data_IF_744158684406
#
_entry.id   IF_744158684406
#
_cell.length_a   1.000
_cell.length_b   1.000
_cell.length_c   1.000
_cell.angle_alpha   90.00
_cell.angle_beta   90.00
_cell.angle_gamma   90.00
#
_symmetry.space_group_name_H-M   'P 1'
#
loop_
_entity.id
_entity.type
_entity.pdbx_description
1 polymer ?
#
# COMPACT_ATOMS: atom_id res chain seq x y z
N UNK A 1 28.97 -6.85 20.62
CA UNK A 1 28.95 -7.06 18.94
C UNK A 1 28.30 -6.65 18.02
N UNK A 2 29.30 -5.30 16.98
CA UNK A 2 29.01 -4.59 16.65
C UNK A 2 27.30 -4.61 15.48
N UNK A 3 26.74 -3.70 15.84
CA UNK A 3 25.99 -3.73 14.65
C UNK A 3 25.84 -2.86 13.56
N UNK A 4 26.52 -3.33 12.68
CA UNK A 4 26.46 -1.58 11.58
C UNK A 4 25.28 -1.85 10.67
N UNK A 5 24.66 -0.90 11.47
CA UNK A 5 23.13 -0.41 10.85
C UNK A 5 23.92 0.90 9.69
N UNK A 6 24.11 0.06 8.37
CA UNK A 6 24.08 0.32 7.13
C UNK A 6 23.31 1.65 6.83
N UNK A 7 23.58 3.08 6.96
CA UNK A 7 22.97 4.36 6.90
C UNK A 7 21.86 3.80 5.22
N UNK A 8 20.80 4.14 6.05
CA UNK A 8 19.55 4.39 5.45
C UNK A 8 19.30 4.70 4.39
N UNK A 9 19.38 4.72 2.87
CA UNK A 9 20.03 5.66 2.10
C UNK A 9 18.55 6.80 2.11
N UNK A 10 19.40 8.35 1.69
CA UNK A 10 18.32 9.08 1.88
C UNK A 10 17.83 9.31 0.28
N UNK A 11 16.29 9.07 0.84
CA UNK A 11 15.21 8.84 0.02
C UNK A 11 15.16 9.90 -0.68
N UNK A 12 15.46 11.06 -0.43
CA UNK A 12 15.35 12.24 -1.66
C UNK A 12 16.15 12.75 -2.04
N UNK A 13 17.47 11.87 -2.72
CA UNK A 13 18.58 11.73 -3.84
C UNK A 13 17.69 10.95 -4.72
N UNK A 14 16.74 9.94 -4.88
CA UNK A 14 16.09 9.50 -5.66
C UNK A 14 15.65 10.26 -7.23
N UNK A 15 15.26 9.73 -8.58
CA UNK A 15 15.37 10.14 -9.40
C UNK A 15 13.40 10.47 -9.40
N UNK A 16 12.86 11.29 -9.15
CA UNK A 16 11.39 11.77 -9.26
C UNK A 16 10.40 10.61 -10.18
N UNK A 17 10.75 9.74 -11.04
CA UNK A 17 10.02 8.71 -11.44
C UNK A 17 10.28 7.78 -10.38
N UNK A 18 11.49 7.44 -9.83
CA UNK A 18 11.82 6.27 -8.87
C UNK A 18 11.00 6.60 -7.55
N UNK A 19 11.00 7.65 -7.08
CA UNK A 19 10.68 8.78 -5.57
C UNK A 19 8.95 8.30 -5.96
N UNK A 20 8.19 8.74 -6.75
CA UNK A 20 7.33 8.70 -7.01
C UNK A 20 6.24 6.84 -7.17
N UNK A 21 7.11 5.88 -7.56
CA UNK A 21 6.99 4.72 -7.79
C UNK A 21 6.92 4.32 -6.05
N UNK A 22 7.90 4.16 -5.73
CA UNK A 22 8.72 3.62 -3.91
C UNK A 22 7.43 4.59 -2.98
N UNK A 23 6.95 5.59 -3.19
CA UNK A 23 6.12 6.34 -2.15
C UNK A 23 5.27 5.78 -1.37
N UNK A 24 4.50 5.08 -2.26
CA UNK A 24 3.52 3.80 -1.10
C UNK A 24 4.14 2.67 -0.24
N UNK A 25 5.37 2.39 -0.86
CA UNK A 25 5.94 0.97 0.40
C UNK A 25 6.66 1.94 1.21
N UNK A 26 7.18 3.18 1.15
CA UNK A 26 8.01 3.87 2.10
C UNK A 26 6.71 4.32 3.51
N UNK A 27 5.80 4.29 2.90
CA UNK A 27 4.77 5.20 3.60
C UNK A 27 4.29 4.10 4.70
N UNK A 28 3.74 2.86 3.76
CA UNK A 28 3.79 1.52 4.42
C UNK A 28 5.19 1.25 5.41
N UNK A 29 6.04 1.34 5.62
CA UNK A 29 7.21 0.45 6.04
C UNK A 29 7.43 1.79 7.57
N UNK A 30 7.18 3.18 6.97
CA UNK A 30 7.42 3.78 8.22
C UNK A 30 6.61 3.94 9.41
N UNK A 31 5.40 3.85 8.75
CA UNK A 31 3.78 4.17 9.39
C UNK A 31 4.02 2.14 10.39
N UNK A 32 4.56 1.40 10.21
CA UNK A 32 4.29 -0.08 10.47
C UNK A 32 5.29 0.12 11.58
N UNK A 33 6.67 0.73 10.80
CA UNK A 33 7.53 0.90 12.04
C UNK A 33 7.30 1.53 13.07
N UNK A 34 6.69 2.84 13.14
CA UNK A 34 5.91 3.63 14.02
C UNK A 34 4.82 2.58 15.05
N UNK A 35 4.08 2.29 14.38
CA UNK A 35 3.15 1.76 15.37
C UNK A 35 3.60 0.09 16.19
N UNK A 36 4.72 -0.40 15.44
CA UNK A 36 5.66 -1.46 16.37
C UNK A 36 6.44 -1.12 17.79
N UNK A 37 6.97 0.04 17.14
CA UNK A 37 7.77 1.42 18.19
C UNK A 37 6.82 1.80 19.40
N UNK A 38 5.59 1.94 18.81
CA UNK A 38 4.67 2.00 19.99
C UNK A 38 3.94 0.60 20.74
N UNK A 39 4.50 -0.23 20.31
CA UNK A 39 3.81 -1.19 21.16
C UNK A 39 2.31 -1.84 20.42
N UNK A 40 2.33 -1.53 19.60
CA UNK A 40 1.11 -1.60 18.87
C UNK A 40 1.49 -2.87 17.95
N UNK A 41 0.36 -3.63 17.75
CA UNK A 41 0.56 -5.16 16.76
C UNK A 41 -0.51 -5.27 15.55
N UNK A 42 0.15 -4.37 14.64
CA UNK A 42 -0.90 -4.25 13.76
C UNK A 42 -0.89 -5.07 12.61
N UNK A 43 -2.21 -5.57 12.54
CA UNK A 43 -2.57 -7.08 11.23
C UNK A 43 -3.29 -5.83 9.82
N UNK A 44 -2.68 -5.91 8.66
CA UNK A 44 -3.02 -5.16 7.75
C UNK A 44 -4.06 -6.40 6.99
N UNK A 45 -5.42 -5.82 6.25
CA UNK A 45 -5.95 -5.88 5.56
C UNK A 45 -6.16 -5.80 3.80
N UNK A 46 -5.32 -6.76 3.38
CA UNK A 46 -5.29 -6.06 1.59
C UNK A 46 -6.46 -6.45 0.64
N UNK A 47 -6.84 -5.87 0.42
CA UNK A 47 -8.57 -5.70 -0.55
C UNK A 47 -8.19 -7.05 -1.55
N UNK A 48 -9.06 -7.64 -2.03
CA UNK A 48 -9.77 -8.69 -3.00
C UNK A 48 -9.74 -8.53 -3.99
N UNK A 49 -10.55 -9.51 -5.20
CA UNK A 49 -10.92 -8.52 -6.15
C UNK A 49 -12.36 -7.89 -6.02
N UNK A 50 -12.39 -7.02 -6.65
CA UNK A 50 -13.26 -6.05 -6.52
C UNK A 50 -15.15 -6.64 -6.91
N UNK A 51 -16.08 -6.86 -6.40
CA UNK A 51 -17.23 -7.02 -6.92
C UNK A 51 -17.76 -6.39 -8.47
N UNK A 52 -18.29 -7.65 -9.52
CA UNK A 52 -18.88 -6.99 -10.41
C UNK A 52 -19.73 -5.60 -10.27
N UNK A 53 -20.30 -5.69 -9.63
CA UNK A 53 -21.05 -4.50 -9.42
C UNK A 53 -20.75 -2.94 -9.01
N UNK A 54 -19.15 -2.71 -8.75
CA UNK A 54 -18.45 -1.78 -8.46
C UNK A 54 -17.61 -1.58 -9.80
N UNK A 55 -17.84 -2.11 -10.98
CA UNK A 55 -17.00 -1.83 -12.06
C UNK A 55 -17.48 -0.54 -12.22
N UNK A 56 -18.29 0.08 -12.73
CA UNK A 56 -18.70 1.08 -13.31
C UNK A 56 -18.07 2.39 -12.66
N UNK A 57 -18.30 1.98 -10.98
CA UNK A 57 -17.81 3.19 -10.25
C UNK A 57 -16.09 3.51 -10.18
N UNK A 58 -15.42 2.09 -10.52
CA UNK A 58 -13.85 2.04 -10.52
C UNK A 58 -13.74 2.64 -12.17
N UNK A 59 -14.08 2.36 -12.85
CA UNK A 59 -14.31 2.85 -13.88
C UNK A 59 -14.38 4.59 -14.21
N UNK A 60 -15.44 4.99 -13.37
CA UNK A 60 -15.28 6.37 -13.60
C UNK A 60 -14.51 6.89 -12.59
N UNK A 61 -13.90 6.17 -11.64
CA UNK A 61 -12.18 6.80 -10.60
C UNK A 61 -11.16 6.64 -11.68
N UNK A 62 -11.24 5.45 -12.62
CA UNK A 62 -9.73 5.59 -13.45
C UNK A 62 -9.99 6.75 -14.52
N UNK A 63 -11.53 6.94 -14.82
CA UNK A 63 -11.66 7.56 -15.76
C UNK A 63 -11.11 9.17 -15.47
N UNK A 64 -11.37 9.59 -14.12
CA UNK A 64 -11.44 10.86 -13.23
C UNK A 64 -9.81 11.34 -12.78
N UNK A 65 -9.28 9.90 -13.09
CA UNK A 65 -7.56 9.95 -12.84
C UNK A 65 -7.33 10.24 -14.14
N UNK A 66 -7.65 9.32 -15.30
CA UNK A 66 -7.22 9.52 -16.60
C UNK A 66 -7.27 11.30 -17.03
N UNK A 67 -8.45 11.74 -16.42
CA UNK A 67 -8.64 13.42 -17.08
C UNK A 67 -7.61 14.35 -16.38
N UNK A 68 -7.55 13.98 -15.43
CA UNK A 68 -6.63 15.08 -14.41
C UNK A 68 -5.15 14.71 -15.09
N UNK A 69 -4.60 13.38 -15.50
CA UNK A 69 -3.82 13.54 -15.92
C UNK A 69 -2.69 13.76 -17.75
N UNK A 70 -4.45 14.19 -18.26
CA UNK A 70 -4.25 15.09 -19.54
C UNK A 70 -3.58 16.20 -20.00
N UNK A 71 -2.78 16.61 -18.52
CA UNK A 71 -2.24 17.90 -18.88
C UNK A 71 -0.75 17.52 -19.79
N UNK A 72 -0.48 18.36 -20.74
CA UNK A 72 0.27 17.87 -21.95
C UNK A 72 2.08 17.88 -21.24
N UNK A 73 2.52 16.63 -20.84
CA UNK A 73 3.70 16.78 -20.37
C UNK A 73 4.14 16.09 -19.00
N UNK A 74 2.83 14.79 -19.12
CA UNK A 74 3.14 13.99 -17.70
C UNK A 74 3.05 12.62 -18.51
N UNK A 75 4.35 12.02 -18.41
CA UNK A 75 5.21 10.69 -18.60
C UNK A 75 3.73 9.70 -18.13
N UNK A 76 3.92 8.52 -18.58
CA UNK A 76 3.07 7.52 -17.81
C UNK A 76 4.04 6.99 -16.70
N UNK A 77 3.77 7.54 -15.49
CA UNK A 77 4.47 6.64 -14.36
C UNK A 77 3.27 6.97 -13.35
N UNK A 78 2.68 5.65 -14.01
CA UNK A 78 1.97 5.11 -12.52
C UNK A 78 2.09 3.38 -13.02
N UNK A 79 2.75 2.78 -11.98
CA UNK A 79 2.89 1.13 -11.72
C UNK A 79 2.02 0.58 -11.83
N UNK A 80 1.13 -0.27 -12.54
CA UNK A 80 -0.10 -0.82 -12.65
C UNK A 80 -0.44 -1.44 -11.17
N UNK A 81 -1.82 -1.41 -10.55
CA UNK A 81 -2.16 -1.49 -9.30
C UNK A 81 -2.11 -2.76 -8.87
N UNK A 82 -1.49 -3.65 -9.70
CA UNK A 82 -1.98 -4.56 -9.48
C UNK A 82 -0.10 -5.06 -9.07
N UNK A 83 0.75 -4.66 -10.10
CA UNK A 83 2.36 -4.32 -9.11
C UNK A 83 2.41 -3.71 -7.37
N UNK A 84 1.78 -3.04 -7.56
CA UNK A 84 1.57 -2.07 -6.36
C UNK A 84 1.28 -3.12 -4.84
N UNK A 85 0.25 -4.25 -5.29
CA UNK A 85 -0.23 -5.15 -4.10
C UNK A 85 0.82 -5.83 -3.76
N UNK A 86 1.50 -6.62 -4.69
CA UNK A 86 2.65 -7.45 -4.53
C UNK A 86 3.58 -6.94 -3.84
N UNK A 87 4.19 -6.06 -4.21
CA UNK A 87 4.72 -5.40 -3.24
C UNK A 87 5.26 -4.80 -1.65
N UNK A 88 3.41 -4.71 -1.97
CA UNK A 88 2.93 -4.53 -0.23
C UNK A 88 3.21 -5.77 0.40
N UNK A 89 2.83 -6.96 -0.20
CA UNK A 89 2.87 -8.03 0.63
C UNK A 89 4.13 -8.81 0.85
N UNK A 90 5.31 -8.73 -0.26
CA UNK A 90 6.58 -8.54 -0.26
C UNK A 90 7.42 -8.20 1.31
N UNK A 91 6.73 -6.81 0.98
CA UNK A 91 7.37 -6.10 2.37
C UNK A 91 6.50 -6.29 3.60
N UNK A 92 5.45 -6.43 3.70
CA UNK A 92 4.82 -6.87 5.30
C UNK A 92 5.24 -8.48 5.76
N UNK A 93 5.50 -9.20 4.32
CA UNK A 93 6.37 -10.39 5.05
C UNK A 93 7.86 -10.37 5.45
N UNK A 94 8.89 -9.48 4.91
CA UNK A 94 10.12 -9.35 5.34
C UNK A 94 9.75 -8.47 6.82
N UNK A 95 9.01 -7.42 6.90
CA UNK A 95 8.62 -6.73 8.41
C UNK A 95 8.52 -7.73 9.46
N UNK A 96 7.79 -9.14 8.79
CA UNK A 96 7.04 -9.84 9.89
C UNK A 96 6.15 -9.87 10.34
N UNK A 97 5.20 -8.80 9.41
CA UNK A 97 3.75 -8.30 10.44
C UNK A 97 2.79 -9.46 9.62
N UNK A 98 1.75 -9.57 10.33
CA UNK A 98 0.57 -10.35 10.03
C UNK A 98 -0.24 -9.84 8.70
N UNK A 99 -0.78 -10.18 7.52
CA UNK A 99 -1.92 -9.55 7.24
C UNK A 99 -2.81 -10.34 6.68
N UNK A 100 -4.45 -10.09 6.27
CA UNK A 100 -5.33 -10.93 6.03
C UNK A 100 -5.47 -10.34 4.26
N UNK A 101 -5.99 -11.29 3.37
CA UNK A 101 -6.83 -10.94 2.17
C UNK A 101 -7.99 -11.13 1.90
N UNK A 102 -8.89 -9.95 1.84
CA UNK A 102 -10.00 -9.86 1.92
C UNK A 102 -10.72 -10.30 0.30
N UNK A 103 -11.89 -11.10 0.96
CA UNK A 103 -12.62 -11.59 -0.36
C UNK A 103 -12.39 -10.59 -1.54
N UNK A 104 -13.29 -9.58 -1.11
CA UNK A 104 -13.95 -8.05 -1.98
C UNK A 104 -12.93 -6.59 -1.53
N UNK A 105 -13.53 -6.07 -0.52
CA UNK A 105 -12.99 -5.11 0.79
C UNK A 105 -12.14 -5.18 1.82
N UNK A 106 -11.56 -4.44 2.05
CA UNK A 106 -10.61 -4.95 3.03
C UNK A 106 -11.26 -3.92 4.60
N UNK A 107 -12.32 -2.58 4.29
CA UNK A 107 -12.90 -2.42 5.12
C UNK A 107 -14.19 -3.03 4.98
N UNK A 108 -14.86 -4.13 4.47
CA UNK A 108 -15.71 -5.05 5.26
C UNK A 108 -15.68 -6.08 6.09
N UNK A 109 -14.04 -6.64 5.90
CA UNK A 109 -13.38 -7.48 6.96
C UNK A 109 -12.70 -6.54 7.89
N UNK A 110 -11.85 -5.94 7.60
CA UNK A 110 -12.30 -4.59 9.24
C UNK A 110 -13.30 -4.74 10.03
N UNK A 111 -14.42 -4.21 9.51
CA UNK A 111 -15.34 -4.20 10.12
C UNK A 111 -16.23 -5.98 10.97
N UNK A 112 -15.83 -7.09 10.20
CA UNK A 112 -15.76 -8.04 10.66
C UNK A 112 -15.11 -8.30 11.57
N UNK A 113 -13.85 -8.00 11.80
CA UNK A 113 -13.26 -8.74 12.77
C UNK A 113 -13.31 -7.75 14.00
N UNK A 114 -13.45 -6.81 13.72
CA UNK A 114 -13.70 -5.81 15.07
C UNK A 114 -15.52 -6.63 15.48
N UNK A 115 -16.08 -6.74 14.88
CA UNK A 115 -17.54 -6.76 15.70
C UNK A 115 -17.66 -8.43 15.83
N UNK A 116 -16.19 -9.36 15.57
CA UNK A 116 -16.11 -10.40 16.47
C UNK A 116 -15.12 -10.32 17.10
N UNK A 117 -14.74 -9.58 17.73
CA UNK A 117 -13.25 -9.06 18.97
C UNK A 117 -12.07 -9.44 18.73
N UNK A 118 -11.71 -9.72 17.41
CA UNK A 118 -10.50 -10.31 16.80
C UNK A 118 -9.22 -8.71 16.87
N UNK A 119 -9.72 -7.66 17.09
CA UNK A 119 -9.31 -6.91 16.55
C UNK A 119 -8.58 -5.98 17.87
#
# INVERSE_FOLDING_TARGET
TDSTITPVPSWGSLPHSLRLCFSHLQGLFYRTLHLLENGIKPVFVLDGQPPLLKQPVLDRRAEATRARREEPGSEPTAAPQWTLKQDCETLLDCLGVPYIQAPAEAEATCAALEKSGQA
#
